data_IF_081762301970
#
_entry.id   IF_081762301970
#
_cell.length_a   1.000
_cell.length_b   1.000
_cell.length_c   1.000
_cell.angle_alpha   90.00
_cell.angle_beta   90.00
_cell.angle_gamma   90.00
#
_symmetry.space_group_name_H-M   'P 1'
#
loop_
_entity.id
_entity.type
_entity.pdbx_description
1 polymer ?
#
# COMPACT_ATOMS: atom_id res chain seq x y z
N UNK A 1 -7.31 21.44 3.54
CA UNK A 1 -6.38 22.67 2.70
C UNK A 1 -6.28 22.12 1.25
N UNK A 2 -6.85 23.10 0.05
CA UNK A 2 -6.45 22.55 -1.43
C UNK A 2 -5.54 23.71 -1.81
N UNK A 3 -4.41 23.36 -2.08
CA UNK A 3 -3.69 24.10 -2.74
C UNK A 3 -2.34 23.35 -4.10
N UNK A 4 -3.44 23.81 -5.12
CA UNK A 4 -3.06 22.93 -6.38
C UNK A 4 -1.71 22.80 -6.74
N UNK A 5 -0.71 23.86 -6.44
CA UNK A 5 0.56 23.87 -6.83
C UNK A 5 1.48 23.34 -5.89
N UNK A 6 1.15 22.73 -4.64
CA UNK A 6 1.81 22.69 -3.21
C UNK A 6 2.71 21.21 -3.67
N UNK A 7 3.45 21.14 -3.09
CA UNK A 7 3.88 19.87 -2.76
C UNK A 7 4.01 19.62 -1.25
N UNK A 8 4.07 18.20 -0.77
CA UNK A 8 4.02 17.61 0.77
C UNK A 8 5.05 16.22 0.44
N UNK A 9 5.66 16.26 1.20
CA UNK A 9 6.86 15.28 1.32
C UNK A 9 6.43 14.72 3.03
N UNK A 10 6.40 13.54 3.01
CA UNK A 10 6.01 13.06 4.44
C UNK A 10 7.45 11.53 4.25
N UNK A 11 8.51 11.60 5.11
CA UNK A 11 9.51 10.91 5.11
C UNK A 11 9.97 10.09 6.70
N UNK A 12 10.11 8.90 6.26
CA UNK A 12 10.38 8.19 7.55
C UNK A 12 9.53 8.64 8.85
N UNK A 13 8.22 9.05 8.90
CA UNK A 13 7.33 9.23 9.86
C UNK A 13 6.69 7.99 10.48
N UNK A 14 6.24 8.60 11.75
CA UNK A 14 5.33 7.54 12.72
C UNK A 14 3.87 8.39 12.78
N UNK A 15 2.69 7.85 12.47
CA UNK A 15 1.34 8.04 12.66
C UNK A 15 0.37 6.96 13.04
N UNK A 16 0.45 7.39 14.36
CA UNK A 16 -0.20 6.28 15.26
C UNK A 16 -1.59 6.82 15.94
N UNK A 17 -2.19 6.25 16.16
CA UNK A 17 -3.36 6.45 17.07
C UNK A 17 -4.09 7.38 17.15
N UNK A 18 -5.19 7.35 15.92
CA UNK A 18 -6.54 7.96 15.74
C UNK A 18 -7.59 8.05 16.70
N UNK A 19 -8.22 9.26 17.06
CA UNK A 19 -8.77 9.35 18.37
C UNK A 19 -10.44 8.34 18.35
N UNK A 20 -11.12 7.71 19.02
CA UNK A 20 -12.09 6.82 19.68
C UNK A 20 -13.09 7.62 19.72
N UNK A 21 -13.71 8.53 19.36
CA UNK A 21 -14.95 9.22 19.16
C UNK A 21 -15.71 9.06 18.40
N UNK A 22 -17.18 9.95 18.78
CA UNK A 22 -18.18 9.68 17.14
C UNK A 22 -18.03 11.00 16.71
N UNK A 23 -16.85 12.01 16.69
CA UNK A 23 -16.65 13.44 16.46
C UNK A 23 -16.58 13.34 14.91
N UNK A 24 -16.30 12.55 14.16
CA UNK A 24 -15.81 12.14 13.13
C UNK A 24 -15.10 11.00 12.23
N UNK A 25 -14.39 11.20 11.11
CA UNK A 25 -13.89 10.12 10.54
C UNK A 25 -12.65 10.62 10.70
N UNK A 26 -11.64 9.84 11.73
CA UNK A 26 -10.32 10.53 11.56
C UNK A 26 -9.24 9.57 10.95
N UNK A 27 -9.20 10.32 9.96
CA UNK A 27 -7.98 9.94 9.00
C UNK A 27 -6.45 9.96 9.72
N UNK A 28 -5.99 9.47 9.93
CA UNK A 28 -4.52 9.77 10.09
C UNK A 28 -3.33 10.35 9.61
N UNK A 29 -3.75 9.89 8.33
CA UNK A 29 -3.15 11.50 7.14
C UNK A 29 -4.17 11.73 6.45
N UNK A 30 -4.56 12.49 5.88
CA UNK A 30 -5.44 13.49 5.04
C UNK A 30 -4.96 14.44 4.24
N UNK A 31 -4.29 14.06 3.16
CA UNK A 31 -4.22 14.76 1.88
C UNK A 31 -5.11 15.71 1.18
N UNK A 32 -5.46 16.73 1.00
CA UNK A 32 -6.16 17.73 -0.07
C UNK A 32 -5.54 18.06 -1.23
N UNK A 33 -6.32 18.29 -1.87
CA UNK A 33 -5.96 18.46 -3.34
C UNK A 33 -4.80 19.27 -3.30
N UNK A 34 -3.71 18.54 -4.06
CA UNK A 34 -1.94 19.46 -4.37
C UNK A 34 -1.40 18.73 -5.48
N UNK A 35 -0.65 19.68 -5.63
CA UNK A 35 0.53 18.73 -7.15
C UNK A 35 1.05 17.10 -6.75
N UNK A 36 1.34 17.56 -5.93
CA UNK A 36 2.12 15.90 -5.67
C UNK A 36 2.55 15.80 -4.09
N UNK A 37 2.05 14.23 -3.75
CA UNK A 37 2.46 14.11 -2.29
C UNK A 37 3.29 12.60 -2.61
N UNK A 38 4.08 12.62 -1.53
CA UNK A 38 5.34 11.60 -1.20
C UNK A 38 5.23 11.09 -0.02
N UNK A 39 4.82 10.07 0.09
CA UNK A 39 4.96 8.89 1.47
C UNK A 39 5.78 7.77 1.00
N UNK A 40 7.26 8.20 2.37
CA UNK A 40 8.11 7.09 2.19
C UNK A 40 8.90 6.79 3.29
N UNK A 41 8.94 5.26 3.51
CA UNK A 41 9.60 5.45 4.74
C UNK A 41 8.79 4.90 6.34
N UNK A 42 7.59 5.25 5.79
CA UNK A 42 6.83 5.88 7.38
C UNK A 42 6.13 4.72 7.56
N UNK A 43 5.27 4.84 8.98
CA UNK A 43 4.63 3.84 9.66
C UNK A 43 3.48 4.24 10.01
N UNK A 44 2.40 4.16 9.55
CA UNK A 44 0.74 3.98 10.52
C UNK A 44 0.38 3.27 10.72
N UNK A 45 -0.27 3.21 12.25
CA UNK A 45 -1.12 2.34 12.74
C UNK A 45 -2.04 2.80 13.60
N UNK A 46 -3.39 1.49 14.10
CA UNK A 46 -4.37 1.43 15.00
C UNK A 46 -5.26 2.77 14.68
N UNK A 47 -5.45 3.03 12.93
CA UNK A 47 -6.57 4.08 12.68
C UNK A 47 -7.90 3.59 13.42
N UNK A 48 -8.93 4.41 13.08
CA UNK A 48 -10.32 4.30 13.74
C UNK A 48 -11.45 5.08 13.03
N UNK A 49 -12.67 3.95 12.34
CA UNK A 49 -13.35 4.55 11.21
C UNK A 49 -12.84 5.27 9.96
N UNK A 50 -11.85 6.31 10.17
CA UNK A 50 -11.25 7.03 9.33
C UNK A 50 -10.35 6.26 7.84
N UNK A 51 -9.61 6.51 7.37
CA UNK A 51 -8.19 5.76 6.94
C UNK A 51 -6.78 6.08 7.58
N UNK A 52 -6.06 5.13 7.39
CA UNK A 52 -4.83 5.28 7.18
C UNK A 52 -4.21 6.53 6.77
N UNK A 53 -4.40 6.41 5.44
CA UNK A 53 -3.98 7.34 4.78
C UNK A 53 -5.57 7.81 3.38
N UNK A 54 -5.65 9.06 3.37
CA UNK A 54 -6.14 9.71 2.21
C UNK A 54 -5.78 10.62 1.37
N UNK A 55 -5.69 10.70 0.21
CA UNK A 55 -4.69 11.42 -0.26
C UNK A 55 -5.54 11.85 -1.98
N UNK A 56 -6.13 13.52 -1.98
CA UNK A 56 -6.26 13.64 -3.43
C UNK A 56 -5.21 14.64 -3.95
N UNK A 57 -4.34 14.17 -3.91
CA UNK A 57 -2.52 14.85 -4.99
C UNK A 57 -3.17 14.28 -6.09
N UNK A 58 -2.87 15.11 -7.26
CA UNK A 58 -2.32 15.08 -8.65
C UNK A 58 -1.52 13.60 -9.24
N UNK A 59 -1.20 14.11 -8.36
CA UNK A 59 0.53 12.91 -8.51
C UNK A 59 1.07 12.28 -6.97
N UNK A 60 0.70 10.81 -6.61
CA UNK A 60 0.89 10.32 -5.14
C UNK A 60 2.14 9.77 -5.46
N UNK A 61 3.33 9.54 -4.61
CA UNK A 61 4.25 8.15 -4.53
C UNK A 61 4.36 7.74 -3.17
N UNK A 62 3.89 6.71 -2.81
CA UNK A 62 3.62 5.79 -1.62
C UNK A 62 4.45 4.82 -1.61
N UNK A 63 5.32 4.71 -1.15
CA UNK A 63 6.82 4.06 -1.48
C UNK A 63 7.18 3.23 0.02
N UNK A 64 7.62 2.43 0.36
CA UNK A 64 8.83 1.35 1.39
C UNK A 64 7.67 1.64 2.69
N UNK A 65 6.64 1.80 2.65
CA UNK A 65 5.86 1.99 3.76
C UNK A 65 5.31 0.95 4.54
N UNK A 66 4.83 0.97 5.80
CA UNK A 66 3.92 -0.06 6.88
C UNK A 66 2.85 0.86 6.94
N UNK A 67 1.93 0.31 6.01
CA UNK A 67 0.31 0.77 6.81
C UNK A 67 -0.75 -0.32 6.82
N UNK A 68 -0.23 -0.71 8.61
CA UNK A 68 -0.49 -1.57 9.57
C UNK A 68 -1.74 -1.49 10.17
N UNK A 69 -2.53 -0.97 10.48
CA UNK A 69 -3.90 -1.37 11.53
C UNK A 69 -3.26 -1.80 12.57
N UNK A 70 -3.09 -3.21 12.66
CA UNK A 70 -2.76 -4.03 13.91
C UNK A 70 -3.58 -4.16 14.26
N UNK A 71 -3.86 -5.24 15.47
CA UNK A 71 -5.07 -5.79 16.57
C UNK A 71 -6.13 -4.98 17.07
N UNK A 72 -5.60 -3.06 17.46
CA UNK A 72 -6.36 -2.36 18.23
C UNK A 72 -6.81 -1.27 16.90
N UNK A 73 -6.61 -1.35 15.94
CA UNK A 73 -7.31 -0.73 14.98
C UNK A 73 -8.17 -1.52 14.16
N UNK A 74 -8.94 0.31 13.50
CA UNK A 74 -10.52 -0.25 12.78
C UNK A 74 -10.47 0.94 11.96
N UNK A 75 -8.78 0.95 10.91
CA UNK A 75 -9.42 1.88 9.85
C UNK A 75 -10.41 1.40 8.88
N UNK A 76 -10.91 1.85 8.39
CA UNK A 76 -12.03 1.69 7.15
C UNK A 76 -11.28 1.73 5.95
N UNK A 77 -10.53 2.31 5.22
CA UNK A 77 -9.49 2.23 4.46
C UNK A 77 -7.81 1.77 4.35
N UNK A 78 -7.10 1.14 4.55
CA UNK A 78 -5.66 1.01 4.55
C UNK A 78 -4.92 2.53 4.08
N UNK A 79 -5.26 2.59 2.38
CA UNK A 79 -4.99 3.73 1.59
C UNK A 79 -6.09 4.19 0.69
N UNK A 80 -6.16 5.45 0.39
CA UNK A 80 -7.61 5.73 -0.36
C UNK A 80 -6.89 6.54 -1.37
N UNK A 81 -7.28 7.04 -2.85
CA UNK A 81 -7.16 7.86 -3.88
C UNK A 81 -8.66 7.82 -4.41
N UNK A 82 -9.56 9.17 -3.51
CA UNK A 82 -10.97 9.36 -3.99
C UNK A 82 -11.29 9.93 -5.41
N UNK A 83 -10.12 10.28 -5.46
CA UNK A 83 -10.40 11.32 -6.72
C UNK A 83 -9.60 10.79 -7.94
N UNK A 84 -8.86 9.59 -8.26
CA UNK A 84 -8.27 9.09 -8.96
C UNK A 84 -6.77 9.89 -8.86
N UNK A 85 -6.05 10.20 -10.37
CA UNK A 85 -4.87 10.85 -10.69
C UNK A 85 -3.76 9.68 -10.97
N UNK A 86 -2.69 10.22 -10.74
CA UNK A 86 -1.26 9.14 -10.51
C UNK A 86 -1.33 8.88 -9.06
N UNK A 87 -1.32 7.10 -9.38
CA UNK A 87 -0.59 7.11 -8.31
C UNK A 87 0.43 5.43 -8.30
N UNK A 88 1.40 5.81 -7.69
CA UNK A 88 2.92 4.83 -7.52
C UNK A 88 3.03 4.25 -6.57
N UNK A 89 2.81 3.24 -5.84
CA UNK A 89 2.81 2.22 -4.99
C UNK A 89 3.35 1.24 -5.52
N UNK A 90 4.32 1.42 -4.57
CA UNK A 90 5.35 0.39 -4.50
C UNK A 90 6.38 0.03 -3.46
N UNK A 91 6.57 -1.21 -3.20
CA UNK A 91 7.16 -1.86 -1.95
C UNK A 91 6.76 -1.52 -0.86
N UNK A 92 5.39 -1.43 -0.16
CA UNK A 92 4.74 -1.46 0.56
C UNK A 92 3.96 -2.71 1.36
N UNK A 93 3.87 -2.50 2.92
CA UNK A 93 3.29 -3.31 3.57
C UNK A 93 2.05 -2.80 4.16
N UNK A 94 0.88 -3.23 3.34
CA UNK A 94 -0.45 -2.67 3.67
C UNK A 94 -1.21 -3.78 4.21
N UNK A 95 -1.66 -3.63 5.55
CA UNK A 95 -2.49 -4.66 6.05
C UNK A 95 -3.50 -4.37 6.99
N UNK A 96 -4.91 -4.76 6.44
CA UNK A 96 -6.02 -4.28 6.64
C UNK A 96 -6.48 -5.44 8.15
N UNK A 97 -6.79 -4.43 9.30
CA UNK A 97 -7.63 -5.14 10.58
C UNK A 97 -8.38 -5.54 10.72
N UNK A 98 -8.62 -7.45 11.34
CA UNK A 98 -9.73 -8.32 11.19
C UNK A 98 -10.87 -7.27 11.96
N UNK A 99 -11.32 -6.59 12.56
CA UNK A 99 -11.74 -5.36 12.82
C UNK A 99 -12.15 -4.06 11.88
N UNK A 100 -11.97 -3.99 10.70
CA UNK A 100 -11.95 -3.44 10.00
C UNK A 100 -13.89 -3.06 9.24
N UNK A 101 -14.35 -2.43 9.61
CA UNK A 101 -15.42 -2.23 8.85
C UNK A 101 -15.84 -2.00 7.68
N UNK A 102 -14.51 -2.25 6.48
CA UNK A 102 -15.23 -1.88 5.30
C UNK A 102 -13.56 -3.01 4.33
N UNK A 103 -14.84 -3.79 3.46
CA UNK A 103 -13.73 -4.76 3.12
C UNK A 103 -12.38 -4.33 2.34
N UNK A 104 -11.97 -3.16 2.01
CA UNK A 104 -11.51 -2.48 0.84
C UNK A 104 -10.05 -2.43 1.32
N UNK A 105 -9.04 -2.92 1.10
CA UNK A 105 -7.82 -2.72 1.48
C UNK A 105 -6.94 -1.15 0.64
N UNK A 106 -6.97 -1.22 -0.32
CA UNK A 106 -6.73 0.28 -1.06
C UNK A 106 -8.01 0.63 -2.66
N UNK A 107 -8.41 1.85 -1.97
CA UNK A 107 -9.74 2.49 -3.41
C UNK A 107 -8.73 3.38 -4.08
N UNK A 108 -9.54 3.53 -5.31
CA UNK A 108 -9.09 4.04 -6.27
C UNK A 108 -10.44 4.56 -7.26
N UNK A 109 -10.23 5.94 -6.80
CA UNK A 109 -11.93 6.55 -8.00
C UNK A 109 -12.86 6.75 -7.07
N UNK A 110 -12.92 6.82 -5.95
CA UNK A 110 -14.48 6.38 -5.24
C UNK A 110 -15.39 7.43 -5.65
N UNK A 111 -14.33 8.50 -5.33
CA UNK A 111 -15.24 10.17 -5.18
C UNK A 111 -15.34 10.81 -6.57
N UNK A 112 -15.25 9.98 -7.93
CA UNK A 112 -14.28 10.27 -9.69
C UNK A 112 -14.35 12.14 -9.53
N UNK A 113 -12.59 12.29 -9.42
CA UNK A 113 -12.61 13.82 -9.97
C UNK A 113 -12.49 13.84 -11.36
N UNK A 114 -12.66 15.36 -11.87
CA UNK A 114 -12.18 15.35 -13.20
C UNK A 114 -10.86 15.44 -13.28
N UNK A 115 -9.79 14.20 -12.94
CA UNK A 115 -8.57 14.36 -13.23
C UNK A 115 -8.04 14.17 -15.17
N UNK A 116 -7.47 14.84 -15.61
CA UNK A 116 -6.83 14.83 -17.06
C UNK A 116 -6.36 13.07 -17.21
N UNK A 117 -5.26 12.92 -16.00
CA UNK A 117 -4.92 11.86 -16.54
C UNK A 117 -5.13 10.72 -14.95
N UNK A 118 -5.34 9.54 -15.16
CA UNK A 118 -6.05 8.51 -14.13
C UNK A 118 -4.91 7.13 -14.27
N UNK A 119 -4.02 6.49 -13.64
CA UNK A 119 -2.94 5.80 -13.36
C UNK A 119 -3.15 5.38 -12.23
N UNK A 120 -2.86 3.97 -12.04
CA UNK A 120 -2.91 3.17 -10.99
C UNK A 120 -1.83 2.10 -11.05
N UNK A 121 -0.32 2.60 -10.86
CA UNK A 121 1.09 1.22 -10.39
C UNK A 121 0.91 0.75 -9.02
N UNK A 122 0.88 -0.35 -9.21
CA UNK A 122 1.03 -0.89 -8.32
C UNK A 122 2.05 -2.02 -8.15
N UNK A 123 3.31 -2.02 -7.28
CA UNK A 123 4.02 -3.20 -7.82
C UNK A 123 4.91 -3.55 -6.24
N UNK A 124 5.25 -4.94 -6.09
CA UNK A 124 6.01 -5.18 -5.18
C UNK A 124 5.43 -4.87 -3.94
N UNK A 125 3.92 -5.05 -3.46
CA UNK A 125 3.77 -4.90 -2.17
C UNK A 125 2.56 -5.57 -2.15
N UNK A 126 3.09 -5.94 -0.39
CA UNK A 126 2.47 -7.26 0.40
C UNK A 126 0.89 -6.65 1.28
N UNK A 127 -0.02 -7.05 0.27
CA UNK A 127 -1.38 -6.64 0.44
C UNK A 127 -2.09 -7.96 1.73
N UNK A 128 -2.47 -7.39 2.73
CA UNK A 128 -2.89 -8.09 3.71
C UNK A 128 -4.18 -8.18 4.40
N UNK A 129 -5.28 -9.15 4.09
CA UNK A 129 -6.16 -8.61 4.91
C UNK A 129 -6.79 -10.25 5.97
N UNK A 130 -6.57 -9.74 7.47
CA UNK A 130 -6.57 -10.64 8.34
C UNK A 130 -7.99 -10.83 8.89
N UNK A 131 -9.23 -10.32 8.09
CA UNK A 131 -10.48 -10.40 8.48
C UNK A 131 -10.46 -11.68 7.91
N UNK A 132 -11.73 -12.45 8.47
CA UNK A 132 -12.67 -13.85 7.74
C UNK A 132 -13.29 -13.71 6.55
N UNK A 133 -13.91 -12.30 6.44
CA UNK A 133 -14.25 -11.84 5.77
C UNK A 133 -13.49 -11.48 4.45
N UNK A 134 -13.95 -11.94 2.69
CA UNK A 134 -13.35 -11.54 1.85
C UNK A 134 -13.22 -10.22 1.48
N UNK A 135 -11.77 -9.32 1.44
CA UNK A 135 -11.19 -8.72 0.75
C UNK A 135 -11.08 -7.93 -0.53
N UNK A 136 -11.72 -6.61 -0.93
CA UNK A 136 -10.86 -6.06 -2.04
C UNK A 136 -9.50 -5.66 -2.01
N UNK A 137 -8.71 -6.20 -2.09
CA UNK A 137 -6.90 -5.74 -1.93
C UNK A 137 -6.66 -4.53 -2.65
N UNK A 138 -7.68 -4.28 -3.85
CA UNK A 138 -7.77 -2.81 -4.23
C UNK A 138 -8.86 -3.23 -5.25
N UNK A 139 -9.98 -1.95 -4.81
CA UNK A 139 -10.95 -1.94 -5.68
C UNK A 139 -11.11 -0.47 -6.88
N UNK A 140 -10.75 -0.39 -7.84
CA UNK A 140 -11.38 0.88 -8.48
C UNK A 140 -12.60 1.02 -9.01
N UNK A 141 -13.07 2.03 -8.98
CA UNK A 141 -14.33 2.73 -9.23
C UNK A 141 -14.40 2.66 -11.01
N UNK A 142 -14.24 2.09 -11.87
CA UNK A 142 -14.04 2.30 -13.19
C UNK A 142 -15.15 2.86 -14.05
N UNK A 143 -16.48 2.27 -13.10
CA UNK A 143 -17.81 3.31 -13.92
C UNK A 143 -17.84 5.10 -13.42
N UNK A 144 -16.63 5.40 -12.34
CA UNK A 144 -16.68 6.61 -12.17
C UNK A 144 -15.28 7.20 -12.85
N UNK A 145 -14.82 6.78 -12.74
CA UNK A 145 -12.96 7.02 -13.46
C UNK A 145 -13.18 7.28 -15.16
N UNK A 146 -12.70 8.59 -15.79
CA UNK A 146 -12.51 8.07 -17.15
C UNK A 146 -12.22 6.92 -17.53
N UNK A 147 -12.55 6.91 -19.65
CA UNK A 147 -12.31 5.83 -20.28
C UNK A 147 -10.74 5.85 -20.67
N UNK A 148 -10.48 5.24 -20.83
CA UNK A 148 -8.52 5.18 -20.61
C UNK A 148 -7.63 5.28 -19.27
N UNK A 149 -8.34 5.20 -18.26
CA UNK A 149 -7.71 4.75 -16.64
C UNK A 149 -6.76 3.39 -17.01
N UNK A 150 -5.54 4.18 -17.22
CA UNK A 150 -4.43 2.76 -16.91
C UNK A 150 -4.05 2.36 -15.23
N UNK A 151 -4.34 0.76 -15.32
CA UNK A 151 -4.05 -0.12 -14.29
C UNK A 151 -3.36 -0.77 -14.57
N UNK A 152 -2.40 -0.76 -13.48
CA UNK A 152 -0.91 -1.91 -13.62
C UNK A 152 -0.68 -2.10 -12.61
N UNK A 153 -0.55 -3.89 -12.60
CA UNK A 153 0.36 -4.11 -11.53
C UNK A 153 1.60 -4.84 -11.53
N UNK A 154 2.54 -5.59 -10.65
CA UNK A 154 3.68 -6.41 -10.91
C UNK A 154 3.73 -6.69 -9.65
N UNK A 155 4.42 -7.74 -9.37
CA UNK A 155 5.18 -8.59 -8.52
C UNK A 155 4.83 -8.30 -7.33
N UNK A 156 3.21 -8.25 -7.15
CA UNK A 156 2.59 -8.11 -5.72
C UNK A 156 2.11 -9.30 -4.84
N UNK A 157 2.05 -9.36 -3.30
CA UNK A 157 1.67 -10.39 -3.12
C UNK A 157 0.39 -9.94 -2.30
N UNK A 158 -0.57 -11.03 -2.19
CA UNK A 158 -1.69 -10.63 -1.65
C UNK A 158 -1.85 -12.06 -0.35
N UNK A 159 -2.37 -11.55 0.53
CA UNK A 159 -2.50 -12.47 2.10
C UNK A 159 -3.61 -12.25 2.49
N UNK A 160 -4.48 -13.79 2.76
CA UNK A 160 -5.59 -13.65 3.04
C UNK A 160 -7.05 -13.91 2.09
N UNK A 161 -7.74 -13.56 2.64
CA UNK A 161 -9.24 -13.91 2.14
C UNK A 161 -9.62 -12.81 1.39
N UNK A 162 -9.67 -12.72 -0.37
CA UNK A 162 -9.88 -11.97 -0.94
C UNK A 162 -9.82 -11.52 -2.49
N UNK A 163 -10.07 -10.82 -3.36
CA UNK A 163 -9.72 -10.80 -4.46
C UNK A 163 -9.12 -9.34 -4.93
N UNK A 164 -8.27 -9.52 -5.85
CA UNK A 164 -6.87 -8.57 -6.43
C UNK A 164 -7.37 -8.28 -7.74
N UNK A 165 -6.73 -9.49 -9.02
CA UNK A 165 -6.70 -8.62 -10.03
C UNK A 165 -8.31 -9.61 -10.82
N UNK A 166 -9.08 -10.60 -10.15
CA UNK A 166 -9.95 -10.89 -11.11
C UNK A 166 -11.07 -9.56 -11.25
N UNK A 167 -11.41 -8.89 -10.44
CA UNK A 167 -12.30 -7.86 -11.39
C UNK A 167 -11.82 -6.61 -11.29
N UNK A 168 -10.67 -6.41 -11.58
CA UNK A 168 -9.32 -5.03 -11.82
C UNK A 168 -9.40 -5.31 -13.18
N UNK A 169 -9.71 -4.44 -14.28
CA UNK A 169 -9.43 -4.43 -15.39
C UNK A 169 -7.77 -3.67 -15.55
N UNK A 170 -7.15 -3.99 -16.16
CA UNK A 170 -5.23 -3.24 -16.82
C UNK A 170 -4.78 -5.29 -17.13
N UNK A 171 -3.44 -4.38 -16.56
CA UNK A 171 -2.37 -5.27 -17.08
C UNK A 171 -1.47 -5.95 -15.62
N UNK A 172 -2.13 -7.18 -14.94
CA UNK A 172 -1.67 -7.39 -14.11
C UNK A 172 -0.28 -8.50 -14.21
N UNK A 173 0.53 -8.90 -13.80
CA UNK A 173 2.10 -9.83 -14.09
C UNK A 173 2.75 -10.00 -13.17
N UNK A 174 2.87 -11.19 -12.34
CA UNK A 174 3.86 -11.80 -11.53
C UNK A 174 2.93 -11.75 -10.07
N UNK A 175 1.59 -11.34 -10.18
CA UNK A 175 0.98 -11.44 -8.91
C UNK A 175 1.07 -12.51 -8.49
N UNK A 176 0.90 -12.54 -7.25
CA UNK A 176 0.54 -13.93 -5.89
C UNK A 176 -0.65 -13.91 -4.71
N UNK A 177 -1.14 -14.78 -4.68
CA UNK A 177 -1.52 -15.13 -3.15
C UNK A 177 -1.07 -15.96 -2.19
N UNK A 178 -1.15 -15.81 -1.16
CA UNK A 178 -1.14 -16.55 0.22
C UNK A 178 -1.91 -17.06 0.78
N UNK A 179 -1.73 -18.22 1.35
CA UNK A 179 -3.06 -18.39 2.23
C UNK A 179 -3.36 -17.31 3.85
N UNK A 180 -4.38 -17.17 4.76
CA UNK A 180 -4.33 -16.29 6.17
C UNK A 180 -2.90 -16.97 6.57
N UNK A 181 -2.38 -16.36 6.78
CA UNK A 181 -1.57 -16.56 8.28
C UNK A 181 -0.02 -16.72 8.12
N UNK A 182 -0.38 -16.90 6.38
CA UNK A 182 1.18 -17.33 5.36
C UNK A 182 2.23 -16.15 6.12
N UNK A 183 1.97 -14.83 6.33
CA UNK A 183 2.50 -13.48 6.93
C UNK A 183 1.90 -12.89 7.77
N UNK A 184 2.71 -12.49 9.13
CA UNK A 184 1.95 -12.12 9.88
C UNK A 184 2.55 -10.70 10.23
N UNK A 185 1.97 -9.63 9.92
CA UNK A 185 2.89 -8.70 10.20
C UNK A 185 2.66 -8.21 11.59
N UNK A 186 1.54 -8.19 12.48
CA UNK A 186 1.72 -8.16 13.94
C UNK A 186 2.91 -8.26 14.82
N UNK A 187 3.28 -9.80 14.22
CA UNK A 187 4.57 -10.68 14.54
C UNK A 187 5.79 -9.55 14.10
N UNK A 188 5.89 -8.77 13.46
CA UNK A 188 6.82 -8.40 12.00
C UNK A 188 7.43 -9.44 11.41
N UNK A 189 6.55 -10.60 10.62
CA UNK A 189 6.72 -11.59 10.02
C UNK A 189 6.47 -10.85 8.72
N UNK A 190 7.09 -10.21 7.71
CA UNK A 190 6.96 -9.38 6.73
C UNK A 190 7.61 -9.61 5.29
N UNK A 191 8.04 -10.88 5.15
CA UNK A 191 8.46 -11.65 3.98
C UNK A 191 7.69 -13.25 3.99
N UNK A 192 7.52 -13.94 3.01
CA UNK A 192 7.75 -14.90 3.00
C UNK A 192 8.86 -16.01 3.30
N UNK A 193 8.73 -17.16 3.97
CA UNK A 193 9.81 -17.73 4.65
C UNK A 193 11.02 -17.85 3.54
N UNK A 194 12.18 -17.95 3.84
CA UNK A 194 13.27 -18.24 3.42
C UNK A 194 13.47 -19.36 2.34
N UNK A 195 12.82 -20.32 2.47
CA UNK A 195 12.32 -21.63 1.80
C UNK A 195 11.28 -21.50 0.97
N UNK A 196 10.55 -20.72 0.79
CA UNK A 196 9.34 -20.26 0.36
C UNK A 196 9.56 -20.72 -1.61
N UNK A 197 8.94 -21.31 -1.88
CA UNK A 197 8.64 -21.60 -3.79
C UNK A 197 8.73 -19.91 -4.62
N UNK A 198 8.38 -18.95 -3.97
CA UNK A 198 7.85 -17.97 -4.18
C UNK A 198 9.59 -17.19 -5.11
N UNK A 199 10.26 -17.80 -4.03
CA UNK A 199 11.75 -17.00 -4.25
C UNK A 199 12.18 -17.26 -6.02
N UNK A 200 12.80 -16.89 -5.82
CA UNK A 200 13.77 -16.89 -7.58
C UNK A 200 12.31 -17.46 -9.03
N UNK A 201 11.16 -16.76 -8.56
CA UNK A 201 9.81 -16.87 -9.95
C UNK A 201 9.95 -15.74 -10.92
N UNK A 202 10.66 -14.46 -10.24
CA UNK A 202 9.78 -13.20 -11.32
C UNK A 202 11.01 -12.26 -11.40
N UNK A 203 11.12 -11.57 -12.56
CA UNK A 203 12.00 -10.53 -12.87
C UNK A 203 11.84 -9.53 -12.58
N UNK A 204 13.27 -8.18 -12.99
CA UNK A 204 12.72 -7.61 -12.14
C UNK A 204 12.05 -6.42 -13.13
N UNK A 205 10.50 -5.82 -12.30
CA UNK A 205 9.50 -4.64 -12.76
C UNK A 205 9.97 -3.91 -13.52
N UNK A 206 9.26 -3.51 -14.90
CA UNK A 206 10.15 -2.81 -16.17
C UNK A 206 9.41 -1.14 -15.88
N UNK A 207 10.37 -0.18 -16.50
CA UNK A 207 10.34 1.01 -16.47
C UNK A 207 9.07 1.33 -17.44
N UNK A 208 7.56 1.80 -16.80
CA UNK A 208 6.46 2.54 -17.75
C UNK A 208 6.14 3.63 -17.58
N UNK A 209 6.26 4.36 -19.17
CA UNK A 209 5.96 5.69 -19.18
C UNK A 209 6.77 6.75 -18.07
N UNK A 210 8.32 6.24 -18.27
CA UNK A 210 9.17 6.85 -17.28
C UNK A 210 9.02 6.62 -15.55
N UNK A 211 8.13 5.68 -14.92
CA UNK A 211 7.77 5.54 -13.92
C UNK A 211 8.79 3.75 -13.98
N UNK A 212 9.20 4.20 -13.01
CA UNK A 212 10.06 2.61 -12.17
C UNK A 212 9.76 2.10 -11.57
N UNK A 213 9.08 0.70 -11.95
CA UNK A 213 8.22 -0.23 -10.89
C UNK A 213 9.08 -1.07 -9.84
N UNK A 214 9.91 -1.23 -10.24
CA UNK A 214 11.25 -1.93 -9.04
C UNK A 214 11.59 -1.05 -8.28
N UNK A 215 11.19 -1.80 -6.74
CA UNK A 215 11.83 -1.24 -5.33
C UNK A 215 13.30 -1.28 -5.75
N UNK A 216 13.79 0.02 -4.69
CA UNK A 216 15.55 0.23 -4.65
C UNK A 216 15.29 0.19 -3.09
N UNK A 217 14.42 0.32 -2.11
CA UNK A 217 14.54 0.11 -0.96
C UNK A 217 13.43 -0.80 -0.29
N UNK A 218 13.64 -1.19 0.91
CA UNK A 218 12.77 -2.09 1.89
C UNK A 218 12.16 -0.79 2.64
N UNK A 219 11.06 -0.98 3.46
CA UNK A 219 10.72 -0.65 5.01
C UNK A 219 11.58 -0.95 6.01
N UNK A 220 11.70 -0.32 6.74
CA UNK A 220 12.74 -0.74 8.12
C UNK A 220 12.03 0.11 9.21
N UNK A 221 11.76 -0.72 10.82
CA UNK A 221 11.51 -0.13 12.07
C UNK A 221 12.70 0.40 12.50
N UNK A 222 12.06 1.63 13.41
CA UNK A 222 10.36 2.24 13.19
C UNK A 222 9.80 2.80 12.14
N UNK A 223 10.48 3.64 11.46
CA UNK A 223 10.16 4.23 9.98
C UNK A 223 11.68 4.14 9.49
N UNK A 224 11.91 3.73 7.87
CA UNK A 224 13.05 4.19 7.26
C UNK A 224 12.79 3.39 5.86
N UNK A 225 13.69 3.85 4.91
CA UNK A 225 14.46 3.26 3.83
C UNK A 225 15.79 2.56 3.48
N UNK A 226 16.12 1.24 4.17
CA UNK A 226 17.54 1.60 3.80
C UNK A 226 17.43 0.40 2.15
N UNK A 227 18.39 1.16 1.14
CA UNK A 227 18.82 0.65 -0.10
C UNK A 227 18.88 -0.83 -0.21
N UNK A 228 18.19 -1.02 -0.90
CA UNK A 228 17.80 -2.32 -1.51
C UNK A 228 19.16 -3.26 -2.52
N UNK A 229 20.03 -3.89 -2.31
CA UNK A 229 20.67 -4.89 -2.61
C UNK A 229 19.62 -5.21 -3.93
N UNK A 230 20.39 -5.12 -5.27
CA UNK A 230 19.23 -5.84 -6.53
C UNK A 230 19.67 -6.83 -6.65
N UNK A 231 18.62 -7.84 -6.43
CA UNK A 231 18.68 -9.67 -6.11
C UNK A 231 18.36 -9.89 -7.85
N UNK A 232 19.06 -11.10 -8.54
CA UNK A 232 19.17 -11.58 -9.59
C UNK A 232 17.72 -11.80 -10.37
N UNK A 233 16.93 -12.20 -9.26
CA UNK A 233 15.95 -12.78 -9.46
C UNK A 233 14.74 -12.02 -8.10
N UNK A 234 13.75 -11.40 -8.45
CA UNK A 234 12.76 -10.61 -7.49
C UNK A 234 11.40 -11.79 -7.00
N UNK A 235 11.53 -11.66 -6.31
CA UNK A 235 10.18 -12.50 -5.40
C UNK A 235 8.99 -11.15 -4.83
N UNK A 236 7.96 -12.25 -5.13
CA UNK A 236 6.95 -10.96 -4.85
C UNK A 236 6.94 -10.55 -3.51
N UNK A 237 6.13 -8.72 -3.38
CA UNK A 237 5.84 -8.37 -1.99
C UNK A 237 6.72 -7.69 -1.59
N UNK A 238 6.97 -6.84 -0.72
CA UNK A 238 7.56 -6.04 -0.35
C UNK A 238 8.92 -5.75 0.16
N UNK A 239 9.55 -7.40 0.98
CA UNK A 239 10.60 -7.31 0.78
C UNK A 239 11.09 -8.47 -0.13
N UNK A 240 12.25 -7.95 -0.65
CA UNK A 240 13.41 -8.34 -1.33
C UNK A 240 14.75 -9.66 -0.80
N UNK A 241 14.04 -9.51 0.38
CA UNK A 241 14.98 -10.53 0.79
C UNK A 241 16.72 -10.07 1.37
N UNK A 242 16.61 -8.54 0.93
CA UNK A 242 17.76 -7.92 1.80
C UNK A 242 18.95 -9.02 3.34
N UNK A 243 17.65 -9.49 3.68
CA UNK A 243 18.50 -10.08 5.13
C UNK A 243 18.49 -9.04 6.31
N UNK A 244 17.74 -8.04 5.75
CA UNK A 244 17.79 -6.59 6.98
C UNK A 244 17.48 -7.51 8.09
N UNK A 245 17.67 -7.95 9.27
CA UNK A 245 17.40 -8.50 10.31
C UNK A 245 16.72 -7.28 10.88
N UNK A 246 15.32 -7.44 11.39
CA UNK A 246 14.53 -6.41 11.73
C UNK A 246 15.27 -6.30 13.37
N UNK A 247 16.32 -5.41 13.79
CA UNK A 247 16.94 -4.97 15.07
C UNK A 247 15.33 -4.24 15.90
N UNK A 248 15.29 -5.68 16.57
CA UNK A 248 13.81 -4.72 18.23
C UNK A 248 14.88 -4.01 18.60
N UNK A 249 13.87 -2.52 18.60
CA UNK A 249 14.62 -1.89 19.46
C UNK A 249 15.07 -3.12 20.92
N UNK A 250 16.03 -2.87 21.87
CA UNK A 250 16.14 -2.95 23.03
C UNK A 250 15.12 -2.59 23.83
N UNK A 251 14.45 -3.53 24.46
CA UNK A 251 13.11 -2.77 25.64
C UNK A 251 14.18 -2.26 26.72
N UNK A 252 13.90 -1.13 26.90
CA UNK A 252 14.03 0.13 28.10
C UNK A 252 13.40 0.15 29.25
#
# INVERSE_FOLDING_TARGET
ANFEDAELRVINSTFDKAPHDDLGLHHLLYVGRIKHFVLEGSHLQRGYRGHLVKSRARLNEVRYNRLSDGPEGAASYELEFPEGGVAVVTGNVIAQSAASGNPVVIGYGAEAGNRPVNRLFLSHNTLINKGIRPAWFVRAWTDKLPAGTEIVTRNNLTVGFGVFTLLLPGDHRGNYMLPPGAIDPDKLELAPAPDSWLRGRLSRAETLGGTELAPRAEFALPAGTPPLSQPPVWPPGAFQGSGVAITRPAER
#
